data_IF_935658931851
#
_entry.id   IF_935658931851
#
_cell.length_a   1.000
_cell.length_b   1.000
_cell.length_c   1.000
_cell.angle_alpha   90.00
_cell.angle_beta   90.00
_cell.angle_gamma   90.00
#
_symmetry.space_group_name_H-M   'P 1'
#
loop_
_entity.id
_entity.type
_entity.pdbx_description
1 polymer ?
#
# COMPACT_ATOMS: atom_id res chain seq x y z
N UNK A 1 -9.76 -11.13 -9.80
CA UNK A 1 -8.98 -10.45 -10.19
C UNK A 1 -9.29 -9.45 -9.01
N UNK A 2 -8.66 -8.94 -8.01
CA UNK A 2 -8.90 -8.49 -6.60
C UNK A 2 -7.89 -6.76 -6.95
N UNK A 3 -8.36 -5.71 -6.46
CA UNK A 3 -7.88 -4.75 -6.47
C UNK A 3 -8.41 -3.76 -4.97
N UNK A 4 -7.55 -3.98 -4.19
CA UNK A 4 -7.92 -2.93 -3.20
C UNK A 4 -7.53 -1.36 -3.14
N UNK A 5 -8.45 -0.46 -2.89
CA UNK A 5 -8.39 0.83 -2.87
C UNK A 5 -8.38 1.38 -1.34
N UNK A 6 -6.82 2.41 -1.50
CA UNK A 6 -6.94 2.77 -0.29
C UNK A 6 -6.80 4.19 -0.25
N UNK A 7 -7.47 4.56 0.44
CA UNK A 7 -7.64 6.26 0.86
C UNK A 7 -7.44 6.97 2.01
N UNK A 8 -7.06 8.10 1.97
CA UNK A 8 -6.16 8.89 2.92
C UNK A 8 -5.05 8.25 3.66
N UNK A 9 -5.05 8.08 4.62
CA UNK A 9 -3.62 7.68 5.48
C UNK A 9 -3.62 6.17 5.43
N UNK A 10 -2.44 5.70 5.20
CA UNK A 10 -2.20 4.38 5.54
C UNK A 10 -0.87 4.52 6.91
N UNK A 11 -1.74 4.31 8.00
CA UNK A 11 -0.89 4.71 9.17
C UNK A 11 -1.23 4.01 10.70
N UNK A 12 -0.64 3.46 10.96
CA UNK A 12 -0.63 3.02 12.75
C UNK A 12 -1.76 1.56 12.35
N UNK A 13 -3.07 1.68 13.20
CA UNK A 13 -3.72 0.44 13.06
C UNK A 13 -4.51 0.24 11.61
N UNK A 14 -4.23 1.11 10.76
CA UNK A 14 -4.80 0.82 9.27
C UNK A 14 -3.77 0.26 8.41
N UNK A 15 -2.62 0.15 8.78
CA UNK A 15 -1.57 -0.64 8.15
C UNK A 15 -1.80 -2.32 9.12
N UNK A 16 -2.00 -2.44 10.06
CA UNK A 16 -2.06 -3.50 10.68
C UNK A 16 -3.31 -4.46 10.03
N UNK A 17 -4.23 -3.87 9.94
CA UNK A 17 -5.51 -3.99 8.80
C UNK A 17 -5.63 -4.60 8.33
N UNK A 18 -5.11 -3.65 6.64
CA UNK A 18 -4.92 -3.82 5.67
C UNK A 18 -3.56 -5.44 5.85
N UNK A 19 -2.60 -5.65 6.70
CA UNK A 19 -2.04 -6.71 6.53
C UNK A 19 -3.07 -8.07 6.73
N UNK A 20 -3.63 -7.75 8.14
CA UNK A 20 -4.75 -8.82 8.21
C UNK A 20 -5.38 -9.74 7.17
N UNK A 21 -5.89 -7.99 6.48
CA UNK A 21 -6.86 -8.41 5.28
C UNK A 21 -6.65 -9.47 3.97
N UNK A 22 -4.97 -9.25 3.88
CA UNK A 22 -3.96 -9.56 2.72
C UNK A 22 -3.65 -10.96 3.14
N UNK A 23 -3.95 -11.31 4.87
CA UNK A 23 -3.44 -12.80 4.80
C UNK A 23 -4.68 -13.27 4.79
N UNK A 24 -5.88 -12.89 5.33
CA UNK A 24 -7.33 -13.84 5.38
C UNK A 24 -7.44 -14.16 3.63
N UNK A 25 -7.70 -13.28 2.82
CA UNK A 25 -7.72 -13.15 1.36
C UNK A 25 -6.85 -13.72 0.52
N UNK A 26 -5.72 -13.53 0.60
CA UNK A 26 -4.29 -13.67 -0.13
C UNK A 26 -4.11 -12.32 -1.13
N UNK A 27 -2.77 -11.98 -1.32
CA UNK A 27 -2.81 -11.19 -1.85
C UNK A 27 -3.29 -10.45 -3.01
N UNK A 28 -3.64 -9.29 -3.39
CA UNK A 28 -4.20 -8.82 -4.16
C UNK A 28 -3.35 -8.49 -5.46
N UNK A 29 -3.97 -8.56 -6.90
CA UNK A 29 -3.14 -8.18 -7.63
C UNK A 29 -2.70 -6.96 -7.86
N UNK A 30 -3.78 -6.11 -7.28
CA UNK A 30 -3.10 -4.20 -7.17
C UNK A 30 -3.31 -3.78 -6.14
N UNK A 31 -3.34 -2.49 -5.97
CA UNK A 31 -3.94 -1.54 -5.09
C UNK A 31 -3.82 -0.05 -5.67
N UNK A 32 -5.38 0.31 -5.32
CA UNK A 32 -5.58 1.67 -6.23
C UNK A 32 -5.18 2.70 -5.07
N UNK A 33 -3.70 3.62 -5.43
CA UNK A 33 -3.83 4.48 -4.38
C UNK A 33 -3.96 5.92 -4.64
N UNK A 34 -4.79 5.67 -5.55
CA UNK A 34 -5.18 7.19 -6.28
C UNK A 34 -5.94 8.18 -5.02
N UNK A 35 -6.36 7.85 -4.00
CA UNK A 35 -6.81 9.04 -2.76
C UNK A 35 -5.99 8.74 -1.78
N UNK A 36 -4.78 8.26 -1.98
CA UNK A 36 -3.95 7.82 -0.54
C UNK A 36 -3.19 9.07 -0.68
N UNK A 37 -2.99 9.25 0.50
CA UNK A 37 -2.19 10.95 0.56
C UNK A 37 -1.19 11.22 1.83
N UNK A 38 -1.02 10.23 2.25
CA UNK A 38 0.05 9.56 3.54
C UNK A 38 0.33 8.10 3.76
N UNK A 39 1.32 7.88 4.02
CA UNK A 39 2.07 6.61 4.51
C UNK A 39 2.93 6.89 5.55
N UNK A 40 3.03 6.46 6.52
CA UNK A 40 3.90 6.19 7.55
C UNK A 40 5.09 5.56 7.32
N UNK A 41 5.95 5.02 7.93
CA UNK A 41 7.35 3.97 7.54
C UNK A 41 7.08 2.71 7.33
N UNK A 42 5.93 2.74 8.25
CA UNK A 42 5.11 0.95 8.44
C UNK A 42 4.37 1.00 7.05
N UNK A 43 3.33 1.87 7.07
CA UNK A 43 2.88 1.82 5.50
C UNK A 43 3.77 1.52 4.10
N UNK A 44 4.61 1.88 4.17
CA UNK A 44 5.66 2.24 2.59
C UNK A 44 5.95 1.25 2.78
N UNK A 45 6.43 0.68 3.88
CA UNK A 45 7.13 -0.61 3.80
C UNK A 45 6.44 -1.84 3.78
N UNK A 46 4.98 -1.66 3.95
CA UNK A 46 3.68 -2.88 3.87
C UNK A 46 3.64 -2.93 2.26
N UNK A 47 3.68 -1.66 1.71
CA UNK A 47 3.75 -1.37 0.21
C UNK A 47 4.55 -1.97 -0.34
N UNK A 48 5.88 -1.53 0.06
CA UNK A 48 7.12 -2.03 -0.88
C UNK A 48 7.04 -3.82 -0.96
N UNK A 49 6.95 -4.52 0.77
CA UNK A 49 6.40 -6.05 0.63
C UNK A 49 5.39 -6.33 -0.42
N UNK A 50 4.22 -5.81 -0.56
CA UNK A 50 3.61 -6.42 -1.60
C UNK A 50 4.29 -6.02 -2.76
N UNK A 51 4.57 -5.15 -3.44
CA UNK A 51 5.24 -4.84 -4.89
C UNK A 51 6.37 -5.82 -4.79
N UNK A 52 6.86 -6.33 -4.13
CA UNK A 52 8.51 -7.15 -4.27
C UNK A 52 7.24 -8.85 -4.18
N UNK A 53 6.06 -8.97 -3.72
CA UNK A 53 5.53 -10.14 -3.89
C UNK A 53 4.98 -9.90 -5.04
N UNK A 54 4.60 -9.24 -6.05
CA UNK A 54 4.16 -9.31 -6.96
C UNK A 54 2.64 -8.31 -6.97
N UNK A 55 2.46 -7.70 -6.60
CA UNK A 55 1.14 -7.09 -6.43
C UNK A 55 1.71 -4.99 -7.34
N UNK A 56 0.51 -4.89 -7.61
CA UNK A 56 0.68 -3.72 -8.86
C UNK A 56 0.56 -2.40 -7.89
N UNK A 57 0.99 -1.55 -7.74
CA UNK A 57 0.78 -0.23 -7.22
C UNK A 57 0.29 1.07 -8.10
N UNK A 58 -1.08 1.27 -7.87
CA UNK A 58 -1.60 1.97 -9.13
C UNK A 58 -1.60 3.42 -8.44
N UNK A 59 -1.69 4.57 -9.62
CA UNK A 59 -2.34 5.65 -9.20
C UNK A 59 -1.49 6.26 -8.12
N UNK A 60 -0.21 5.91 -7.94
CA UNK A 60 0.68 6.70 -6.79
C UNK A 60 0.51 8.24 -7.45
N UNK A 61 0.42 9.04 -5.97
CA UNK A 61 1.21 10.79 -6.47
C UNK A 61 1.90 10.37 -6.42
N UNK A 62 2.99 11.70 -6.87
CA UNK A 62 4.57 11.97 -6.82
C UNK A 62 4.60 12.43 -5.51
N UNK A 63 3.87 12.45 -4.62
CA UNK A 63 4.01 12.63 -3.53
C UNK A 63 4.76 11.54 -2.59
N UNK A 64 3.67 10.52 -2.93
CA UNK A 64 3.86 8.85 -2.28
C UNK A 64 4.74 7.83 -2.88
N UNK A 65 4.94 8.15 -4.52
CA UNK A 65 6.29 7.64 -5.03
C UNK A 65 7.21 7.99 -3.93
N UNK A 66 7.42 9.58 -3.93
CA UNK A 66 8.76 9.60 -3.11
C UNK A 66 9.03 9.24 -1.77
N UNK A 67 7.95 8.95 -1.49
CA UNK A 67 8.18 8.19 0.05
C UNK A 67 8.19 6.72 0.03
N UNK A 68 7.77 6.29 -1.18
CA UNK A 68 8.71 4.96 -1.69
C UNK A 68 9.86 4.82 -1.94
N UNK A 69 10.40 5.35 -2.36
CA UNK A 69 11.60 5.79 -3.35
C UNK A 69 12.40 6.25 -1.49
N UNK A 70 12.34 6.77 -1.21
CA UNK A 70 12.77 7.20 -0.04
C UNK A 70 13.61 6.10 1.05
N UNK A 71 12.68 5.29 1.38
CA UNK A 71 12.40 4.27 2.05
C UNK A 71 13.78 2.89 1.58
N UNK A 72 14.54 3.35 0.44
CA UNK A 72 14.98 1.97 0.14
C UNK A 72 16.39 2.50 1.04
#
# INVERSE_FOLDING_TARGET
MSVIQIDGQLVGVGVLELERECRAVGLPMAFDLSNLRWADSDGVQLLKTFEDKGAQLRGMSPYVEMLLKKEQ
#
